data_IF_708883431826
#
_entry.id   IF_708883431826
#
_cell.length_a   1.000
_cell.length_b   1.000
_cell.length_c   1.000
_cell.angle_alpha   90.00
_cell.angle_beta   90.00
_cell.angle_gamma   90.00
#
_symmetry.space_group_name_H-M   'P 1'
#
loop_
_entity.id
_entity.type
_entity.pdbx_description
1 polymer ?
#
# COMPACT_ATOMS: atom_id res chain seq x y z
N UNK A 1 12.25 15.79 -22.55
CA UNK A 1 12.50 17.05 -21.17
C UNK A 1 13.78 17.17 -20.96
N UNK A 2 14.63 17.16 -20.77
CA UNK A 2 16.17 17.70 -19.62
C UNK A 2 16.82 18.15 -20.86
N UNK A 3 16.61 17.49 -21.93
CA UNK A 3 17.01 18.34 -23.32
C UNK A 3 16.35 19.23 -23.81
N UNK A 4 15.29 19.44 -24.05
CA UNK A 4 14.54 20.38 -24.25
C UNK A 4 14.47 21.80 -23.21
N UNK A 5 13.92 21.41 -21.49
CA UNK A 5 14.51 22.23 -20.39
C UNK A 5 15.60 22.80 -20.86
N UNK A 6 17.24 22.23 -21.13
CA UNK A 6 18.02 23.16 -21.27
C UNK A 6 18.44 23.68 -22.16
N UNK A 7 18.13 23.17 -23.70
CA UNK A 7 18.38 23.61 -24.82
C UNK A 7 17.19 24.94 -25.82
N UNK A 8 15.76 24.79 -24.74
CA UNK A 8 14.61 25.64 -25.11
C UNK A 8 14.43 24.83 -26.49
N UNK A 9 14.80 23.96 -27.17
CA UNK A 9 14.89 22.92 -28.50
C UNK A 9 13.52 22.00 -28.53
N UNK A 10 12.63 22.13 -29.14
CA UNK A 10 11.25 21.32 -28.91
C UNK A 10 11.25 20.26 -29.48
N UNK A 11 12.02 18.90 -29.27
CA UNK A 11 12.18 17.51 -29.97
C UNK A 11 10.90 17.27 -29.89
N UNK A 12 9.92 16.56 -28.86
CA UNK A 12 9.08 16.43 -28.94
C UNK A 12 7.24 17.51 -28.33
N UNK A 13 6.59 16.90 -29.04
CA UNK A 13 5.39 18.01 -28.83
C UNK A 13 4.54 17.11 -27.21
N UNK A 14 4.14 18.30 -26.80
CA UNK A 14 3.29 18.34 -25.54
C UNK A 14 3.99 17.37 -24.01
N UNK A 15 5.17 17.45 -24.40
CA UNK A 15 5.81 17.07 -22.89
C UNK A 15 5.29 17.78 -21.73
N UNK A 16 4.95 17.14 -20.61
CA UNK A 16 4.77 17.38 -19.38
C UNK A 16 6.21 18.80 -18.97
N UNK A 17 5.93 19.90 -18.62
CA UNK A 17 7.53 20.22 -18.11
C UNK A 17 7.80 19.86 -16.65
N UNK A 18 9.16 20.56 -17.00
CA UNK A 18 10.58 19.17 -15.91
C UNK A 18 9.85 19.73 -14.44
N UNK A 19 9.84 21.09 -14.04
CA UNK A 19 9.02 21.96 -12.89
C UNK A 19 7.52 21.30 -12.46
N UNK A 20 6.93 20.80 -12.78
CA UNK A 20 5.72 20.03 -12.95
C UNK A 20 6.24 19.11 -12.65
N UNK A 21 6.85 18.04 -12.95
CA UNK A 21 7.30 16.96 -12.61
C UNK A 21 7.81 16.74 -11.47
N UNK A 22 8.82 17.56 -10.75
CA UNK A 22 9.39 18.24 -9.65
C UNK A 22 8.84 18.31 -8.57
N UNK A 23 7.70 18.92 -8.95
CA UNK A 23 6.09 19.13 -7.93
C UNK A 23 5.25 18.00 -7.55
N UNK A 24 5.10 17.33 -8.80
CA UNK A 24 4.74 16.02 -8.66
C UNK A 24 5.26 14.96 -7.73
N UNK A 25 6.90 14.40 -7.94
CA UNK A 25 7.77 13.77 -7.05
C UNK A 25 7.84 14.38 -5.97
N UNK A 26 7.87 15.49 -5.16
CA UNK A 26 7.87 15.87 -4.26
C UNK A 26 6.48 15.62 -3.26
N UNK A 27 5.18 16.00 -3.88
CA UNK A 27 3.92 15.95 -3.31
C UNK A 27 3.98 13.91 -2.69
N UNK A 28 4.31 13.77 -4.02
CA UNK A 28 4.46 11.84 -3.70
C UNK A 28 5.55 11.65 -2.59
N UNK A 29 6.59 12.11 -2.45
CA UNK A 29 7.63 11.81 -1.58
C UNK A 29 7.71 12.54 0.05
N UNK A 30 6.55 13.37 0.17
CA UNK A 30 6.03 13.84 1.55
C UNK A 30 5.06 12.95 1.92
N UNK A 31 4.50 12.39 1.28
CA UNK A 31 3.09 11.70 1.49
C UNK A 31 3.58 9.94 1.95
N UNK A 32 4.50 9.77 0.98
CA UNK A 32 5.36 8.43 1.36
C UNK A 32 6.02 8.48 2.75
N UNK A 33 6.77 9.34 2.58
CA UNK A 33 6.94 9.87 4.31
C UNK A 33 6.54 9.82 5.33
N UNK A 34 5.04 9.65 5.09
CA UNK A 34 3.92 9.13 5.84
C UNK A 34 3.77 7.95 6.67
N UNK A 35 3.82 7.14 5.14
CA UNK A 35 3.43 6.19 5.18
C UNK A 35 4.36 4.99 6.23
N UNK A 36 5.45 5.42 6.50
CA UNK A 36 6.29 4.50 7.90
C UNK A 36 5.46 4.79 9.29
N UNK A 37 5.56 5.45 9.53
CA UNK A 37 4.35 6.50 10.87
C UNK A 37 3.26 5.45 10.46
N UNK A 38 2.93 5.76 9.67
CA UNK A 38 0.92 5.14 9.55
C UNK A 38 1.47 3.30 9.64
N UNK A 39 2.27 3.00 9.55
CA UNK A 39 2.61 1.52 9.56
C UNK A 39 2.59 1.19 10.83
N UNK A 40 3.28 2.10 11.66
CA UNK A 40 4.22 1.98 13.14
C UNK A 40 2.58 2.21 13.72
N UNK A 41 2.36 3.38 13.53
CA UNK A 41 0.75 3.48 13.94
C UNK A 41 -0.33 2.29 14.48
N UNK A 42 -0.25 1.86 13.04
CA UNK A 42 -1.76 0.68 13.09
C UNK A 42 -1.19 -0.42 13.54
N UNK A 43 0.46 -0.99 13.55
CA UNK A 43 1.10 -1.91 14.18
C UNK A 43 0.85 -1.88 15.85
N UNK A 44 0.78 -0.44 16.46
CA UNK A 44 0.63 -0.61 17.85
C UNK A 44 -0.92 -0.24 17.96
N UNK A 45 -1.79 0.47 17.30
CA UNK A 45 -3.05 0.18 17.47
C UNK A 45 -3.89 -0.87 17.35
N UNK A 46 -3.65 -1.71 16.39
CA UNK A 46 -4.39 -2.84 15.89
C UNK A 46 -3.81 -3.86 16.34
N UNK A 47 -2.72 -3.67 17.37
CA UNK A 47 -2.04 -4.97 17.47
C UNK A 47 -2.51 -5.93 18.33
N UNK A 48 -3.57 -6.07 19.22
CA UNK A 48 -4.19 -6.57 20.31
C UNK A 48 -5.23 -7.37 19.00
N UNK A 49 -6.36 -6.88 18.79
CA UNK A 49 -7.37 -7.45 17.25
C UNK A 49 -6.59 -8.22 16.23
N UNK A 50 -5.62 -7.76 15.48
CA UNK A 50 -5.17 -8.30 14.89
C UNK A 50 -4.13 -9.51 15.29
N UNK A 51 -3.52 -9.56 16.76
CA UNK A 51 -3.11 -11.38 16.96
C UNK A 51 -3.93 -12.00 17.57
N UNK A 52 -5.24 -11.82 18.14
CA UNK A 52 -6.09 -12.44 18.74
C UNK A 52 -6.97 -13.15 16.85
N UNK A 53 -6.91 -12.29 15.97
CA UNK A 53 -7.59 -12.78 14.60
C UNK A 53 -6.69 -13.75 13.90
N UNK A 54 -5.01 -13.40 13.76
CA UNK A 54 -3.92 -14.25 13.25
C UNK A 54 -4.20 -15.71 14.21
N UNK A 55 -3.77 -15.83 15.48
CA UNK A 55 -4.27 -16.78 16.63
C UNK A 55 -5.31 -17.57 15.70
N UNK A 56 -6.38 -16.91 15.33
CA UNK A 56 -7.27 -18.12 14.91
C UNK A 56 -7.24 -18.77 13.42
N UNK A 57 -6.25 -17.80 12.51
CA UNK A 57 -5.84 -18.38 11.35
C UNK A 57 -5.05 -18.87 11.18
N UNK A 58 -3.85 -19.11 12.43
CA UNK A 58 -2.89 -20.07 12.05
C UNK A 58 -1.54 -18.89 11.87
N UNK A 59 -1.78 -18.03 11.92
CA UNK A 59 -0.64 -16.55 11.63
C UNK A 59 0.15 -16.45 12.49
N UNK A 60 2.11 -16.38 11.75
CA UNK A 60 2.75 -15.70 12.79
C UNK A 60 2.79 -14.68 12.97
N UNK A 61 3.88 -14.28 14.13
CA UNK A 61 3.51 -12.70 14.33
C UNK A 61 3.98 -11.85 13.41
N UNK A 62 5.29 -12.39 12.42
CA UNK A 62 5.59 -11.50 11.10
C UNK A 62 4.67 -11.73 10.15
N UNK A 63 3.90 -12.66 10.08
CA UNK A 63 2.96 -12.88 8.47
C UNK A 63 2.00 -11.95 9.11
N UNK A 64 1.49 -11.40 10.16
CA UNK A 64 -0.01 -10.57 10.78
C UNK A 64 1.28 -9.21 11.13
N UNK A 65 2.34 -8.77 10.96
CA UNK A 65 3.22 -7.67 10.66
C UNK A 65 3.21 -7.45 9.04
N UNK A 66 2.97 -8.39 8.67
CA UNK A 66 3.40 -8.47 7.18
C UNK A 66 1.97 -7.21 6.28
N UNK A 67 0.64 -8.39 6.64
CA UNK A 67 -0.90 -8.09 6.70
C UNK A 67 -1.13 -6.42 7.05
N UNK A 68 -0.19 -5.89 8.01
CA UNK A 68 -0.88 -4.58 8.91
C UNK A 68 0.46 -4.04 7.77
N UNK A 69 1.44 -4.36 7.47
CA UNK A 69 2.29 -3.51 6.70
C UNK A 69 1.42 -3.22 5.38
N UNK A 70 1.36 -4.18 4.88
CA UNK A 70 0.47 -3.99 3.39
C UNK A 70 -0.75 -3.37 3.24
N UNK A 71 -1.59 -2.74 4.32
CA UNK A 71 -2.52 -1.77 4.50
C UNK A 71 -2.23 -0.96 3.75
N UNK A 72 -1.00 -0.08 4.42
CA UNK A 72 -0.44 1.20 4.28
C UNK A 72 0.60 0.98 2.96
N UNK A 73 1.65 0.29 3.06
CA UNK A 73 2.47 0.10 1.72
C UNK A 73 2.88 -1.68 1.81
N UNK A 74 3.24 -1.93 0.84
CA UNK A 74 3.62 -3.31 1.05
C UNK A 74 5.33 -3.37 0.28
N UNK A 75 5.59 -2.49 -0.29
CA UNK A 75 6.98 -1.97 -0.50
C UNK A 75 7.77 -3.05 1.10
N UNK A 76 7.55 -2.46 2.21
CA UNK A 76 8.51 -3.25 3.14
C UNK A 76 8.34 -4.93 3.45
N UNK A 77 7.13 -5.08 2.78
CA UNK A 77 6.47 -6.60 2.72
C UNK A 77 7.18 -7.66 1.99
N UNK A 78 7.60 -7.15 0.58
CA UNK A 78 8.28 -7.72 -0.14
C UNK A 78 9.84 -8.05 0.30
N UNK A 79 10.63 -7.19 0.28
CA UNK A 79 11.51 -6.97 0.92
C UNK A 79 11.79 -8.22 2.34
N UNK A 80 10.84 -8.41 3.34
CA UNK A 80 10.43 -8.99 4.12
C UNK A 80 9.93 -10.04 4.36
N UNK A 81 10.09 -10.89 2.96
CA UNK A 81 9.29 -12.11 2.71
C UNK A 81 9.57 -13.47 3.55
N UNK A 82 10.79 -13.14 3.18
CA UNK A 82 11.51 -14.77 3.59
C UNK A 82 11.30 -15.67 5.18
N UNK A 83 11.38 -14.68 6.09
CA UNK A 83 11.02 -15.24 7.37
C UNK A 83 9.46 -15.63 7.70
N UNK A 84 8.26 -15.17 6.78
CA UNK A 84 7.42 -15.85 6.94
C UNK A 84 7.15 -17.28 6.88
N UNK A 85 6.44 -18.22 7.36
CA UNK A 85 6.29 -19.18 7.05
C UNK A 85 5.19 -19.79 5.73
N UNK A 86 4.88 -21.12 5.35
CA UNK A 86 4.36 -21.04 4.12
C UNK A 86 2.76 -20.81 3.66
N UNK A 87 1.82 -20.93 4.78
CA UNK A 87 0.88 -20.32 5.13
C UNK A 87 1.02 -18.55 5.39
N UNK A 88 1.83 -18.44 5.67
CA UNK A 88 1.91 -16.79 5.67
C UNK A 88 2.00 -15.70 4.41
N UNK A 89 3.22 -16.86 4.10
CA UNK A 89 3.18 -16.18 2.36
C UNK A 89 2.10 -16.29 1.06
N UNK A 90 1.21 -17.47 1.83
CA UNK A 90 0.21 -17.25 0.57
C UNK A 90 -0.76 -16.56 1.16
N UNK A 91 -1.23 -16.14 2.65
CA UNK A 91 -2.28 -15.26 2.95
C UNK A 91 -1.60 -14.08 2.82
N UNK A 92 -0.62 -13.34 3.00
CA UNK A 92 -0.15 -12.15 3.20
C UNK A 92 0.15 -11.97 1.24
N UNK A 93 0.38 -12.60 0.27
CA UNK A 93 0.49 -12.90 -0.93
C UNK A 93 -0.58 -12.01 -1.42
N UNK A 94 -1.88 -13.30 -1.03
CA UNK A 94 -3.34 -12.77 -1.32
C UNK A 94 -3.73 -11.51 -1.04
N UNK A 95 -4.02 -11.42 0.43
CA UNK A 95 -3.50 -9.96 0.56
C UNK A 95 -3.44 -8.79 0.01
N UNK A 96 -1.92 -8.98 -0.17
CA UNK A 96 -1.31 -7.73 -0.53
C UNK A 96 -1.79 -7.53 -2.52
N UNK A 97 -1.86 -8.09 -3.32
CA UNK A 97 -2.60 -8.38 -4.17
C UNK A 97 -4.01 -7.72 -4.17
N UNK A 98 -4.90 -8.00 -3.47
CA UNK A 98 -6.67 -7.82 -3.57
C UNK A 98 -6.80 -6.55 -2.49
N UNK A 99 -6.12 -6.26 -1.25
CA UNK A 99 -6.24 -5.21 -0.04
C UNK A 99 -5.37 -4.49 0.33
N UNK A 100 -3.91 -4.42 -0.30
CA UNK A 100 -2.86 -3.78 0.35
C UNK A 100 -3.19 -2.02 -0.29
N UNK A 101 -2.56 -1.08 0.06
CA UNK A 101 -2.33 -0.09 0.26
C UNK A 101 -3.70 1.06 0.29
N UNK A 102 -4.80 0.44 0.98
CA UNK A 102 -5.96 0.87 1.14
C UNK A 102 -6.27 2.28 2.17
N UNK A 103 -4.83 2.52 3.02
CA UNK A 103 -5.06 3.45 3.97
C UNK A 103 -3.48 4.40 3.43
N UNK A 104 -3.07 3.90 2.28
CA UNK A 104 -1.93 4.47 1.83
C UNK A 104 -1.89 5.31 0.61
N UNK A 105 -1.18 4.47 -1.16
CA UNK A 105 -1.25 5.31 -2.24
C UNK A 105 -2.38 5.78 -2.97
N UNK A 106 -3.51 4.76 -2.24
CA UNK A 106 -5.09 4.87 -3.31
C UNK A 106 -5.80 5.62 -2.43
N UNK A 107 -5.88 6.11 -1.42
CA UNK A 107 -6.69 7.42 0.00
C UNK A 107 -5.86 7.98 -0.88
N UNK A 108 -4.62 8.37 -0.77
CA UNK A 108 -4.35 9.42 -1.22
C UNK A 108 -4.15 10.20 -2.71
N UNK A 109 -4.30 8.87 -3.90
CA UNK A 109 -4.47 9.29 -4.85
C UNK A 109 -5.72 9.64 -5.20
N UNK A 110 -6.91 9.27 -4.50
CA UNK A 110 -8.40 9.41 -4.77
C UNK A 110 -9.01 10.55 -4.14
N UNK A 111 -8.18 11.21 -2.49
CA UNK A 111 -8.52 11.99 -1.85
C UNK A 111 -8.78 13.70 -2.69
N UNK A 112 -7.12 13.86 -3.51
CA UNK A 112 -7.48 15.43 -3.95
C UNK A 112 -8.48 15.45 -5.42
N UNK A 113 -8.72 14.02 -6.07
CA UNK A 113 -9.17 14.01 -7.31
C UNK A 113 -10.81 14.17 -7.16
N UNK A 114 -11.31 12.52 -6.25
CA UNK A 114 -12.71 12.68 -5.91
C UNK A 114 -13.20 12.26 -4.71
N UNK A 115 -13.42 12.99 -3.94
CA UNK A 115 -13.95 12.69 -2.30
C UNK A 115 -14.88 11.81 -2.13
N UNK A 116 -15.83 11.87 -2.81
CA UNK A 116 -16.85 10.53 -3.02
C UNK A 116 -16.69 9.44 -3.20
N UNK A 117 -15.63 9.44 -3.80
CA UNK A 117 -15.29 7.78 -4.13
C UNK A 117 -13.70 7.22 -3.08
N UNK A 118 -13.60 8.26 -2.19
CA UNK A 118 -12.85 7.31 -1.18
C UNK A 118 -13.33 6.38 -0.10
N UNK A 119 -14.87 6.70 0.24
CA UNK A 119 -15.19 5.56 1.19
C UNK A 119 -15.31 3.95 0.21
N UNK A 120 -16.04 4.16 -1.21
CA UNK A 120 -16.07 3.14 -1.91
C UNK A 120 -14.96 2.25 -1.72
N UNK A 121 -13.58 3.25 -2.29
CA UNK A 121 -12.48 2.62 -3.15
C UNK A 121 -11.61 1.29 -1.97
N UNK A 122 -12.10 2.26 -0.46
CA UNK A 122 -11.86 1.75 0.94
C UNK A 122 -12.78 0.73 1.31
N UNK A 123 -13.67 0.52 1.14
CA UNK A 123 -14.62 -0.73 1.30
C UNK A 123 -14.60 -1.72 0.78
N UNK A 124 -14.53 -1.24 -1.00
CA UNK A 124 -14.09 -2.38 -2.17
C UNK A 124 -12.84 -3.17 -1.94
N UNK A 125 -11.55 -2.33 -1.52
CA UNK A 125 -10.37 -3.19 -1.18
C UNK A 125 -10.60 -4.08 -0.03
N UNK A 126 -11.09 -3.54 0.59
CA UNK A 126 -11.17 -4.08 2.64
C UNK A 126 -11.45 -5.32 2.34
N UNK A 127 -13.13 -5.46 1.32
CA UNK A 127 -13.88 -6.27 1.49
C UNK A 127 -12.86 -7.77 0.08
N UNK A 128 -12.76 -7.20 -0.70
CA UNK A 128 -11.67 -7.95 -1.23
C UNK A 128 -10.22 -8.62 -0.79
N UNK A 129 -9.49 -7.77 0.17
CA UNK A 129 -8.39 -8.32 0.78
C UNK A 129 -8.99 -9.43 2.07
N UNK A 130 -10.26 -9.19 2.51
CA UNK A 130 -10.25 -9.92 3.85
C UNK A 130 -11.20 -11.36 2.67
N UNK A 131 -11.59 -10.75 1.77
CA UNK A 131 -12.22 -12.34 1.33
C UNK A 131 -11.16 -13.63 0.50
N UNK A 132 -10.18 -12.72 0.26
CA UNK A 132 -8.92 -13.36 -0.46
C UNK A 132 -8.09 -13.84 0.44
N UNK A 133 -7.95 -13.75 1.90
CA UNK A 133 -7.68 -14.15 2.89
C UNK A 133 -8.48 -15.23 3.18
N UNK A 134 -10.21 -15.79 3.45
CA UNK A 134 -10.83 -16.14 3.85
C UNK A 134 -10.50 -17.34 2.77
N UNK A 135 -10.69 -17.06 1.48
CA UNK A 135 -10.08 -18.46 0.64
C UNK A 135 -9.29 -19.51 0.67
N UNK A 136 -7.99 -18.79 1.06
CA UNK A 136 -6.23 -19.09 1.32
C UNK A 136 -6.35 -19.51 2.36
N UNK A 137 -7.07 -19.21 3.45
CA UNK A 137 -7.37 -19.56 4.82
C UNK A 137 -7.83 -21.04 5.03
N UNK A 138 -8.75 -21.29 4.18
CA UNK A 138 -9.34 -22.49 4.18
C UNK A 138 -9.21 -23.94 2.92
N UNK A 139 -7.92 -23.33 2.34
CA UNK A 139 -7.22 -24.37 1.61
C UNK A 139 -5.73 -24.97 2.03
#
# INVERSE_FOLDING_TARGET
>A
MIFQTLKGVEVFKNLVPIHESFKTIGDITIILAGAFPLVFFLQHVLKKPFEKAGNKIGLTHQSLVGLLSSLACHVPDVLKVRPFDARGKVINTAFAVSGSFVMGSHLDFVAPVVKSLIVPVIFGKLTAGILAEFIFCYE
#
